data_IF_896730153190
#
_entry.id   IF_896730153190
#
_cell.length_a   1.000
_cell.length_b   1.000
_cell.length_c   1.000
_cell.angle_alpha   90.00
_cell.angle_beta   90.00
_cell.angle_gamma   90.00
#
_symmetry.space_group_name_H-M   'P 1'
#
loop_
_entity.id
_entity.type
_entity.pdbx_description
1 polymer ?
#
# COMPACT_ATOMS: atom_id res chain seq x y z
N UNK A 1 5.58 -11.99 -7.60
CA UNK A 1 4.50 -12.92 -8.90
C UNK A 1 4.74 -14.12 -8.87
N UNK A 2 5.97 -14.80 -8.53
CA UNK A 2 6.23 -16.14 -8.82
C UNK A 2 5.79 -16.79 -7.48
N UNK A 3 5.32 -16.19 -6.31
CA UNK A 3 5.07 -17.44 -5.18
C UNK A 3 3.25 -17.16 -4.82
N UNK A 4 2.65 -16.29 -5.67
CA UNK A 4 1.57 -15.87 -5.85
C UNK A 4 0.86 -16.93 -6.47
N UNK A 5 1.14 -17.46 -8.02
CA UNK A 5 0.04 -18.43 -8.70
C UNK A 5 0.29 -19.78 -7.81
N UNK A 6 1.27 -20.22 -6.96
CA UNK A 6 1.43 -21.12 -6.22
C UNK A 6 0.33 -20.78 -5.06
N UNK A 7 -0.07 -20.00 -4.33
CA UNK A 7 -0.98 -19.85 -3.09
C UNK A 7 -2.66 -19.72 -3.64
N UNK A 8 -2.62 -19.35 -5.33
CA UNK A 8 -4.26 -19.27 -6.08
C UNK A 8 -3.99 -20.96 -5.71
N UNK A 9 -3.74 -21.88 -6.20
CA UNK A 9 -4.07 -22.73 -6.53
C UNK A 9 -4.49 -23.62 -5.01
N UNK A 10 -3.78 -23.64 -3.92
CA UNK A 10 -3.43 -24.81 -3.38
C UNK A 10 -4.75 -24.66 -2.08
N UNK A 11 -5.61 -23.28 -2.10
CA UNK A 11 -6.60 -23.69 -0.79
C UNK A 11 -6.56 -22.45 0.56
N UNK A 12 -5.26 -22.13 0.55
CA UNK A 12 -4.39 -22.19 1.82
C UNK A 12 -4.87 -20.25 2.24
N UNK A 13 -6.09 -20.00 2.11
CA UNK A 13 -6.30 -18.50 2.02
C UNK A 13 -6.39 -18.36 3.55
N UNK A 14 -7.57 -19.39 4.08
CA UNK A 14 -7.81 -19.04 5.60
C UNK A 14 -5.99 -19.28 6.67
N UNK A 15 -5.59 -19.67 6.26
CA UNK A 15 -4.34 -20.35 7.20
C UNK A 15 -3.55 -19.09 7.15
N UNK A 16 -3.30 -18.05 5.67
CA UNK A 16 -2.86 -17.30 5.47
C UNK A 16 -2.81 -16.09 6.60
N UNK A 17 -4.15 -16.26 6.70
CA UNK A 17 -5.23 -14.70 6.74
C UNK A 17 -5.04 -14.86 8.65
N UNK A 18 -5.20 -16.23 9.25
CA UNK A 18 -4.85 -16.80 10.22
C UNK A 18 -3.73 -16.85 11.43
N UNK A 19 -2.53 -17.35 10.29
CA UNK A 19 -1.76 -16.71 10.52
C UNK A 19 -1.08 -15.36 10.65
N UNK A 20 -1.15 -14.27 9.51
CA UNK A 20 -1.07 -13.11 9.92
C UNK A 20 -2.07 -12.21 11.06
N UNK A 21 -3.06 -12.66 11.79
CA UNK A 21 -3.83 -12.22 12.83
C UNK A 21 -2.96 -13.18 14.36
N UNK A 22 -2.17 -14.02 13.88
CA UNK A 22 -1.78 -14.48 14.71
C UNK A 22 -0.26 -13.62 15.03
N UNK A 23 0.33 -13.35 13.84
CA UNK A 23 1.36 -12.70 13.66
C UNK A 23 1.14 -11.19 15.11
N UNK A 24 0.12 -10.60 14.26
CA UNK A 24 -0.43 -9.24 14.77
C UNK A 24 -0.91 -9.50 16.51
N UNK A 25 -1.61 -10.25 17.05
CA UNK A 25 -1.97 -10.84 18.16
C UNK A 25 -0.82 -10.81 19.19
N UNK A 26 0.28 -11.67 18.18
CA UNK A 26 1.75 -11.86 19.04
C UNK A 26 2.52 -10.16 19.25
N UNK A 27 2.53 -9.53 18.11
CA UNK A 27 2.92 -8.49 18.46
C UNK A 27 1.82 -7.30 19.58
N UNK A 28 1.08 -7.02 19.66
CA UNK A 28 0.17 -6.83 20.69
C UNK A 28 0.53 -7.08 21.99
N UNK A 29 0.95 -8.38 22.01
CA UNK A 29 1.33 -8.92 23.83
C UNK A 29 2.73 -8.55 23.62
N UNK A 30 4.07 -8.69 22.52
CA UNK A 30 5.08 -8.68 23.19
C UNK A 30 6.01 -7.62 22.04
N UNK A 31 5.57 -7.01 20.77
CA UNK A 31 6.16 -6.10 19.77
C UNK A 31 6.48 -4.72 20.09
N UNK A 32 7.33 -4.13 19.82
CA UNK A 32 6.98 -2.74 20.26
C UNK A 32 6.00 -1.98 18.71
N UNK A 33 5.08 -0.57 19.03
CA UNK A 33 4.93 0.40 18.40
C UNK A 33 4.76 -0.54 16.81
N UNK A 34 5.44 0.01 16.16
CA UNK A 34 6.14 -0.25 14.88
C UNK A 34 5.85 -1.67 14.36
N UNK A 35 6.07 -2.91 15.35
CA UNK A 35 5.80 -3.82 14.56
C UNK A 35 4.55 -4.52 15.01
N UNK A 36 3.85 -3.81 15.64
CA UNK A 36 2.36 -3.92 15.60
C UNK A 36 1.53 -3.56 14.63
N UNK A 37 1.35 -2.24 14.15
CA UNK A 37 0.95 -1.99 13.13
C UNK A 37 1.73 -2.33 11.71
N UNK A 38 2.97 -2.64 11.64
CA UNK A 38 3.58 -3.77 10.14
C UNK A 38 2.62 -5.09 10.49
N UNK A 39 2.70 -5.65 11.56
CA UNK A 39 1.69 -6.95 11.58
C UNK A 39 0.36 -6.79 11.01
N UNK A 40 -0.46 -5.40 11.91
CA UNK A 40 -1.71 -5.20 10.91
C UNK A 40 -1.48 -4.70 9.84
N UNK A 41 -0.82 -4.03 9.31
CA UNK A 41 -0.90 -3.94 7.81
C UNK A 41 -0.94 -5.27 7.06
N UNK A 42 0.19 -5.92 7.28
CA UNK A 42 0.52 -7.66 6.45
C UNK A 42 -1.02 -8.25 6.85
N UNK A 43 -1.45 -8.25 8.23
CA UNK A 43 -2.92 -9.08 8.20
C UNK A 43 -4.01 -8.39 7.25
N UNK A 44 -3.76 -7.05 7.15
CA UNK A 44 -4.94 -6.50 6.16
C UNK A 44 -4.49 -6.63 5.13
N UNK A 45 -3.38 -6.82 4.00
CA UNK A 45 -3.04 -7.20 2.90
C UNK A 45 -3.58 -8.79 2.47
N UNK A 46 -3.30 -9.69 3.43
CA UNK A 46 -3.95 -10.59 3.44
C UNK A 46 -5.88 -10.84 3.18
N UNK A 47 -6.43 -9.90 4.20
CA UNK A 47 -7.46 -10.02 4.03
C UNK A 47 -8.09 -9.74 2.66
N UNK A 48 -7.11 -8.45 2.03
CA UNK A 48 -7.60 -7.93 0.80
C UNK A 48 -7.41 -8.75 -0.30
N UNK A 49 -6.98 -9.98 -0.15
CA UNK A 49 -6.15 -10.87 -1.78
C UNK A 49 -7.24 -11.99 -0.83
N UNK A 50 -7.66 -11.92 -0.08
CA UNK A 50 -9.13 -12.83 -0.01
C UNK A 50 -10.29 -12.69 -0.36
N UNK A 51 -9.89 -10.95 -0.82
CA UNK A 51 -11.67 -10.60 -0.93
C UNK A 51 -12.45 -10.07 -0.29
N UNK A 52 -11.73 -10.35 0.90
CA UNK A 52 -12.60 -9.76 2.32
C UNK A 52 -12.63 -8.57 2.87
N UNK A 53 -12.69 -7.62 1.76
CA UNK A 53 -12.34 -6.11 1.82
C UNK A 53 -12.92 -5.45 2.92
N UNK A 54 -14.43 -5.52 3.30
CA UNK A 54 -14.78 -5.33 4.31
C UNK A 54 -14.11 -5.63 5.87
N UNK A 55 -13.83 -6.80 6.14
CA UNK A 55 -12.79 -6.92 7.18
C UNK A 55 -11.28 -5.91 7.52
N UNK A 56 -11.30 -5.94 5.57
CA UNK A 56 -9.47 -5.30 5.40
C UNK A 56 -10.23 -3.92 6.20
N UNK A 57 -10.89 -3.46 5.30
CA UNK A 57 -11.30 -1.80 5.82
C UNK A 57 -11.53 -1.98 6.99
N UNK A 58 -12.08 -2.51 8.08
CA UNK A 58 -12.27 -2.29 9.19
C UNK A 58 -10.95 -2.37 10.24
N UNK A 59 -10.16 -3.60 9.75
CA UNK A 59 -8.50 -3.35 10.34
C UNK A 59 -7.98 -2.14 10.18
N UNK A 60 -7.88 -1.69 8.59
CA UNK A 60 -6.96 -0.23 8.03
C UNK A 60 -7.86 0.71 8.57
N UNK A 61 -9.19 1.19 9.11
CA UNK A 61 -9.83 2.54 9.35
C UNK A 61 -8.94 2.20 10.98
N UNK A 62 -9.07 1.05 11.50
CA UNK A 62 -9.05 1.48 13.03
C UNK A 62 -7.29 1.63 13.30
N UNK A 63 -6.36 1.08 12.30
CA UNK A 63 -5.05 1.46 12.08
C UNK A 63 -4.39 3.14 12.46
N UNK A 64 -5.67 3.34 10.87
CA UNK A 64 -5.21 5.07 10.72
C UNK A 64 -5.85 5.65 11.94
N UNK A 65 -7.32 5.78 12.48
CA UNK A 65 -7.17 6.13 13.77
C UNK A 65 -6.52 5.99 15.10
N UNK A 66 -5.90 4.76 14.97
CA UNK A 66 -4.83 4.89 16.33
C UNK A 66 -3.75 5.72 16.19
N UNK A 67 -3.39 5.02 15.00
CA UNK A 67 -1.62 5.47 14.65
C UNK A 67 -1.80 6.97 14.20
N UNK A 68 -2.64 7.85 14.13
CA UNK A 68 -2.86 9.01 13.39
C UNK A 68 -2.74 9.96 14.34
N UNK A 69 -3.34 9.76 15.65
CA UNK A 69 -3.57 10.07 16.60
C UNK A 69 -2.03 10.48 17.44
N UNK A 70 -1.44 9.40 17.35
CA UNK A 70 -0.11 9.63 18.11
C UNK A 70 1.38 9.93 17.05
N UNK A 71 0.86 9.59 15.64
CA UNK A 71 2.17 9.72 14.66
C UNK A 71 3.02 11.20 14.97
N UNK A 72 4.14 11.23 14.90
CA UNK A 72 4.74 12.50 14.57
C UNK A 72 5.43 12.56 13.00
N UNK A 73 4.96 13.61 12.31
CA UNK A 73 5.65 13.49 10.95
C UNK A 73 6.55 14.51 10.94
N UNK A 74 7.43 15.13 12.01
CA UNK A 74 8.66 15.24 11.99
C UNK A 74 9.07 14.51 13.46
N UNK A 75 10.58 14.17 13.02
CA UNK A 75 11.13 13.43 13.70
C UNK A 75 12.04 12.41 13.67
N UNK A 76 13.25 11.82 14.38
CA UNK A 76 14.05 11.02 13.67
C UNK A 76 13.34 9.47 14.03
N UNK A 77 12.44 9.11 14.36
CA UNK A 77 12.03 7.98 13.96
C UNK A 77 10.54 8.02 12.90
N UNK A 78 10.79 7.62 11.94
CA UNK A 78 9.81 7.44 10.80
C UNK A 78 8.70 6.61 10.24
N UNK A 79 9.45 5.47 11.18
CA UNK A 79 8.71 4.31 10.97
C UNK A 79 7.23 4.09 11.44
N UNK A 80 6.60 4.93 12.33
CA UNK A 80 5.22 4.90 12.41
C UNK A 80 4.48 5.92 11.29
N UNK A 81 5.23 6.88 10.84
CA UNK A 81 4.45 7.90 9.23
C UNK A 81 4.54 7.01 7.88
N UNK A 82 5.76 5.92 7.83
CA UNK A 82 5.86 5.11 7.35
C UNK A 82 4.67 4.44 7.29
N UNK A 83 4.47 3.64 8.20
CA UNK A 83 2.96 2.81 8.12
C UNK A 83 1.85 3.28 8.05
N UNK A 84 1.68 4.38 8.88
CA UNK A 84 0.38 5.48 8.26
C UNK A 84 0.08 5.08 7.04
N UNK A 85 1.25 5.90 6.55
CA UNK A 85 0.93 6.08 4.85
C UNK A 85 0.48 4.55 3.96
N UNK A 86 1.04 3.34 4.49
CA UNK A 86 0.81 2.17 3.94
C UNK A 86 -0.61 1.47 4.30
N UNK A 87 -1.17 1.93 5.39
CA UNK A 87 -2.33 1.65 5.70
C UNK A 87 -2.94 2.86 5.07
N UNK A 88 -3.00 3.96 4.43
CA UNK A 88 -3.86 4.76 3.50
C UNK A 88 -3.62 4.05 2.13
N UNK A 89 -2.42 3.71 1.56
CA UNK A 89 -2.02 2.76 0.44
C UNK A 89 -3.01 2.15 0.12
N UNK A 90 -3.32 1.20 1.43
CA UNK A 90 -3.81 -0.11 1.37
C UNK A 90 -5.66 -0.13 1.22
N UNK A 91 -5.67 1.07 2.10
CA UNK A 91 -7.44 1.52 1.72
C UNK A 91 -7.54 2.30 0.11
N UNK A 92 -6.60 2.81 0.08
CA UNK A 92 -6.94 3.09 -1.47
C UNK A 92 -7.39 2.24 -2.38
N UNK A 93 -6.65 1.36 -2.30
CA UNK A 93 -6.65 0.18 -3.33
C UNK A 93 -7.60 -0.76 -2.99
N UNK A 94 -8.59 -0.64 -1.92
CA UNK A 94 -9.56 -1.24 -1.24
C UNK A 94 -10.30 -0.77 -1.87
N UNK A 95 -10.60 0.60 -1.73
CA UNK A 95 -11.45 1.72 -2.31
C UNK A 95 -11.71 1.79 -3.88
N UNK A 96 -10.77 2.02 -4.49
CA UNK A 96 -10.48 1.93 -6.22
C UNK A 96 -11.17 0.28 -6.12
N UNK A 97 -10.80 -0.59 -6.26
CA UNK A 97 -11.89 -2.45 -6.03
C UNK A 97 -12.96 -2.12 -6.03
N UNK A 98 -13.57 -1.12 -4.45
CA UNK A 98 -15.19 -1.56 -4.70
C UNK A 98 -14.90 0.02 -5.51
N UNK A 99 -15.00 0.73 -6.67
CA UNK A 99 -15.18 1.73 -7.56
C UNK A 99 -15.40 2.78 -6.96
N UNK A 100 -15.32 3.05 -5.70
CA UNK A 100 -15.19 4.58 -4.93
C UNK A 100 -13.82 5.37 -5.28
N UNK A 101 -14.37 5.77 -6.14
CA UNK A 101 -12.81 6.56 -6.78
C UNK A 101 -12.31 7.64 -5.59
N UNK A 102 -13.56 8.35 -5.45
CA UNK A 102 -13.04 9.42 -4.63
C UNK A 102 -12.36 9.30 -2.83
N UNK A 103 -13.15 8.04 -2.39
CA UNK A 103 -12.09 7.77 -0.99
C UNK A 103 -10.97 7.09 -1.83
N UNK A 104 -10.77 6.06 -2.86
CA UNK A 104 -9.18 6.29 -3.40
C UNK A 104 -8.79 7.51 -3.50
N UNK A 105 -9.11 8.17 -3.65
CA UNK A 105 -8.31 9.39 -4.05
C UNK A 105 -7.82 10.21 -2.81
N UNK A 106 -8.88 10.82 -1.90
CA UNK A 106 -8.76 10.78 -0.56
C UNK A 106 -7.41 10.08 0.08
N UNK A 107 -7.67 8.88 0.28
CA UNK A 107 -6.24 7.79 0.56
C UNK A 107 -5.06 8.14 0.02
N UNK A 108 -5.08 8.75 -1.11
CA UNK A 108 -3.72 8.68 -2.10
C UNK A 108 -2.99 9.76 -1.70
N UNK A 109 -3.75 10.50 -1.42
CA UNK A 109 -3.37 12.38 -1.25
C UNK A 109 -3.08 12.54 0.16
N UNK A 110 -3.98 11.37 1.45
CA UNK A 110 -2.67 11.44 2.50
C UNK A 110 -1.60 11.01 2.60
N UNK A 111 -1.95 9.64 1.91
CA UNK A 111 -0.19 8.62 1.63
C UNK A 111 0.84 9.89 0.93
N UNK A 112 0.28 10.78 0.04
CA UNK A 112 1.26 11.62 -0.60
C UNK A 112 1.48 13.14 0.46
N UNK A 113 0.66 13.16 1.41
CA UNK A 113 1.17 14.61 2.07
C UNK A 113 1.98 13.66 3.33
N UNK A 114 1.62 12.62 3.40
CA UNK A 114 2.62 12.38 4.47
C UNK A 114 4.20 11.48 4.06
N UNK A 115 4.53 11.11 2.67
CA UNK A 115 5.46 10.59 2.14
C UNK A 115 6.41 12.33 1.86
N UNK A 116 5.51 13.15 1.52
CA UNK A 116 6.41 14.64 1.09
C UNK A 116 6.90 15.18 2.42
N UNK A 117 6.60 15.13 4.03
CA UNK A 117 6.75 15.73 5.08
C UNK A 117 7.75 14.51 5.15
N UNK A 118 8.75 13.21 5.16
CA UNK A 118 8.58 12.88 5.99
C UNK A 118 10.29 12.16 4.67
N UNK A 119 9.87 12.36 3.24
CA UNK A 119 10.78 11.87 2.22
C UNK A 119 11.09 10.28 1.84
N UNK A 120 12.02 10.08 1.42
CA UNK A 120 12.26 8.99 0.73
C UNK A 120 12.95 7.91 2.22
N UNK A 121 12.21 7.04 2.86
CA UNK A 121 12.35 6.14 3.91
C UNK A 121 12.35 4.42 3.22
N UNK A 122 13.13 3.82 3.98
CA UNK A 122 13.32 2.55 3.90
C UNK A 122 12.80 1.21 5.06
N UNK A 123 12.37 2.02 6.12
CA UNK A 123 11.71 0.88 7.72
C UNK A 123 11.42 -0.29 6.91
N UNK A 124 11.52 -1.23 7.60
CA UNK A 124 11.88 -3.03 7.32
C UNK A 124 11.32 -2.98 5.72
N UNK A 125 12.60 -2.87 5.00
CA UNK A 125 12.77 -3.31 3.59
C UNK A 125 11.57 -2.29 2.59
N UNK A 126 10.64 -1.60 3.20
CA UNK A 126 8.94 -1.72 2.53
C UNK A 126 9.42 -0.19 1.47
N UNK A 127 10.54 0.74 1.36
CA UNK A 127 10.54 1.86 0.98
C UNK A 127 9.50 2.99 0.55
N UNK A 128 9.12 3.43 1.18
CA UNK A 128 7.60 4.35 1.52
C UNK A 128 8.63 6.14 1.58
N UNK A 129 8.07 6.25 0.47
CA UNK A 129 8.31 7.79 -0.24
C UNK A 129 7.65 8.19 -1.17
N UNK A 130 7.97 9.30 -1.41
CA UNK A 130 6.93 9.86 -2.57
C UNK A 130 7.15 9.22 -3.73
N UNK A 131 8.30 8.36 -4.35
CA UNK A 131 8.42 7.59 -5.15
C UNK A 131 7.44 6.26 -5.35
N UNK A 132 7.37 5.88 -3.89
CA UNK A 132 6.31 4.52 -3.87
C UNK A 132 4.99 4.74 -4.19
N UNK A 133 4.77 5.90 -3.46
CA UNK A 133 3.34 6.43 -3.46
C UNK A 133 2.94 7.12 -4.97
N UNK A 134 4.12 7.23 -5.60
CA UNK A 134 3.75 7.05 -7.20
C UNK A 134 3.18 6.04 -8.32
N UNK A 135 4.20 4.82 -7.37
CA UNK A 135 4.03 3.51 -8.06
C UNK A 135 2.77 3.25 -7.82
N UNK A 136 2.04 3.45 -6.51
CA UNK A 136 0.62 2.89 -6.53
C UNK A 136 -0.35 3.93 -6.64
N UNK A 137 -0.04 4.97 -6.80
CA UNK A 137 -1.30 5.97 -7.74
C UNK A 137 -1.22 5.77 -8.98
N UNK A 138 -0.01 4.91 -9.48
CA UNK A 138 -0.34 4.18 -11.16
C UNK A 138 -1.29 3.03 -11.09
N UNK A 139 -1.02 2.33 -10.16
CA UNK A 139 -1.67 0.73 -10.08
C UNK A 139 -2.96 1.37 -9.26
N UNK A 140 -3.35 1.69 -8.70
CA UNK A 140 -4.90 2.52 -8.33
C UNK A 140 -5.86 3.18 -9.53
N UNK A 141 -5.01 4.13 -10.40
CA UNK A 141 -5.49 4.67 -11.41
C UNK A 141 -5.88 3.67 -12.56
N UNK A 142 -4.60 2.16 -12.83
CA UNK A 142 -5.46 1.56 -14.03
C UNK A 142 -6.59 0.42 -13.10
N UNK A 143 -6.29 0.44 -11.82
CA UNK A 143 -7.81 -0.77 -11.08
C UNK A 143 -8.96 0.23 -11.48
N UNK A 144 -9.10 1.87 -11.34
CA UNK A 144 -10.19 2.81 -11.62
C UNK A 144 -10.68 2.86 -13.06
N UNK A 145 -9.40 2.36 -13.75
CA UNK A 145 -9.91 2.74 -15.42
C UNK A 145 -9.33 3.79 -15.94
N UNK A 146 -8.30 4.79 -15.08
CA UNK A 146 -7.62 5.96 -14.92
C UNK A 146 -6.52 6.21 -15.55
N UNK A 147 -6.24 4.81 -16.08
CA UNK A 147 -4.50 3.99 -16.30
C UNK A 147 -3.73 4.89 -17.01
N UNK A 148 -4.81 6.02 -17.88
CA UNK A 148 -3.80 6.34 -19.28
C UNK A 148 -3.52 7.77 -18.59
N UNK A 149 -4.41 8.59 -17.58
CA UNK A 149 -3.95 9.55 -17.18
C UNK A 149 -3.26 9.47 -15.97
N UNK A 150 -3.26 8.19 -15.30
CA UNK A 150 -2.09 8.17 -14.09
C UNK A 150 -0.71 8.02 -14.73
N UNK A 151 -0.98 7.34 -16.20
CA UNK A 151 0.66 7.43 -17.05
C UNK A 151 1.22 8.31 -17.18
N UNK A 152 0.37 9.62 -17.76
CA UNK A 152 0.38 10.85 -18.58
C UNK A 152 1.07 11.85 -16.85
N UNK A 153 0.19 11.44 -15.82
CA UNK A 153 1.02 11.98 -14.87
C UNK A 153 2.34 11.69 -14.25
N UNK A 154 2.48 10.35 -14.32
CA UNK A 154 3.78 10.02 -14.10
C UNK A 154 5.27 10.36 -14.89
N UNK A 155 4.82 9.86 -16.07
CA UNK A 155 6.04 10.68 -17.48
C UNK A 155 6.58 11.95 -17.52
N UNK A 156 5.45 12.82 -16.66
CA UNK A 156 5.43 14.73 -16.85
C UNK A 156 6.39 14.56 -15.46
N UNK A 157 6.79 13.89 -14.35
CA UNK A 157 7.04 13.82 -12.84
C UNK A 157 8.23 12.96 -13.23
N UNK A 158 9.42 13.94 -12.97
CA UNK A 158 10.93 13.01 -12.87
C UNK A 158 10.62 12.07 -11.56
N UNK A 159 10.62 10.65 -11.64
CA UNK A 159 10.79 9.31 -10.81
C UNK A 159 12.41 9.02 -10.89
N UNK A 160 12.72 8.69 -9.12
CA UNK A 160 13.77 8.51 -9.20
C UNK A 160 13.43 6.83 -8.86
N UNK A 161 13.60 6.32 -9.87
CA UNK A 161 13.14 4.61 -9.96
C UNK A 161 14.03 4.02 -9.10
N UNK A 162 15.31 4.79 -8.97
CA UNK A 162 16.62 3.89 -7.76
C UNK A 162 16.05 4.01 -6.24
N UNK A 163 15.15 5.19 -6.01
CA UNK A 163 14.22 4.95 -4.87
C UNK A 163 13.98 3.89 -4.54
N UNK A 164 13.35 3.19 -5.50
CA UNK A 164 12.06 1.58 -5.06
C UNK A 164 12.93 0.60 -4.60
N UNK A 165 14.47 0.40 -4.87
CA UNK A 165 15.69 -0.05 -4.07
C UNK A 165 15.46 -1.89 -4.45
N UNK A 166 14.33 -1.89 -5.47
CA UNK A 166 14.22 -3.36 -5.66
C UNK A 166 14.39 -3.77 -7.18
N UNK A 167 14.00 -4.68 -7.92
CA UNK A 167 14.03 -4.54 -9.15
C UNK A 167 12.42 -5.34 -8.99
N UNK A 168 12.16 -6.02 -8.91
CA UNK A 168 10.67 -6.55 -8.79
C UNK A 168 9.73 -5.23 -8.42
N UNK A 169 10.17 -4.10 -8.04
CA UNK A 169 9.42 -2.79 -7.95
C UNK A 169 9.19 -1.96 -9.00
N UNK A 170 10.32 -1.81 -9.63
CA UNK A 170 10.49 -1.19 -10.75
C UNK A 170 9.87 -2.04 -12.30
N UNK A 171 9.76 -3.34 -12.24
CA UNK A 171 9.58 -4.06 -12.91
C UNK A 171 8.12 -3.98 -13.31
N UNK A 172 7.49 -4.13 -12.00
CA UNK A 172 5.59 -3.70 -11.07
C UNK A 172 5.29 -2.19 -11.99
N UNK A 173 5.85 -1.46 -11.51
CA UNK A 173 5.97 -0.10 -12.03
C UNK A 173 5.39 -0.06 -14.14
N UNK A 174 6.77 -0.45 -14.28
CA UNK A 174 6.76 -0.91 -15.53
C UNK A 174 5.85 -1.64 -16.20
N UNK A 175 5.13 -2.71 -15.54
CA UNK A 175 4.07 -3.42 -15.99
C UNK A 175 3.18 -2.64 -16.08
N UNK A 176 2.63 -1.91 -15.12
CA UNK A 176 1.50 -1.08 -14.86
C UNK A 176 1.41 0.13 -15.55
N UNK A 177 2.44 0.85 -15.87
CA UNK A 177 2.79 2.12 -16.81
C UNK A 177 2.30 0.95 -18.51
N UNK A 178 3.03 -0.24 -19.07
CA UNK A 178 2.24 -0.60 -20.09
C UNK A 178 1.05 -0.50 -20.21
N UNK A 179 0.39 -1.42 -18.70
CA UNK A 179 -1.21 -1.63 -18.65
C UNK A 179 -2.15 -0.39 -18.88
N UNK A 180 -1.34 0.57 -18.21
CA UNK A 180 -2.18 2.01 -18.33
C UNK A 180 -1.97 2.53 -19.84
N UNK A 181 -1.29 2.53 -20.51
CA UNK A 181 -0.75 2.88 -21.72
C UNK A 181 -1.79 2.41 -22.69
N UNK A 182 -1.94 0.40 -22.83
CA UNK A 182 -3.12 0.33 -23.45
C UNK A 182 -4.58 0.13 -23.17
N UNK A 183 -4.74 0.63 -22.08
CA UNK A 183 -6.24 0.93 -21.92
C UNK A 183 -6.48 2.77 -22.02
N UNK A 184 -5.33 3.68 -22.94
CA UNK A 184 -5.87 4.56 -23.24
C UNK A 184 -5.87 4.88 -24.61
N UNK A 185 -5.97 4.08 -24.87
CA UNK A 185 -5.81 3.49 -26.83
C UNK A 185 -7.23 3.26 -27.32
N UNK A 186 -8.54 3.61 -26.27
CA UNK A 186 -9.64 3.44 -26.91
C UNK A 186 -10.56 4.54 -26.69
#
# INVERSE_FOLDING_TARGET
>A
MAGDVANRLAGNFDLSVSAARRGYDMACRHGGPAMIDFSRWIWALHLIWMTARGRALRVLTAGINELGRSVQLRGEDTLPAEMLGFLHLSSAQCAARDKRPDDAREHLDEAAAIAERIGEHNGLSMHFGPTNVTVWRVGIGVELGEGGRAYEEVTRTPLDVAALGSQERSSALHFDLGYGLVGSRN
#
